data_IF_599372476444
#
_entry.id   IF_599372476444
#
_cell.length_a   1.000
_cell.length_b   1.000
_cell.length_c   1.000
_cell.angle_alpha   90.00
_cell.angle_beta   90.00
_cell.angle_gamma   90.00
#
_symmetry.space_group_name_H-M   'P 1'
#
loop_
_entity.id
_entity.type
_entity.pdbx_description
1 polymer ?
#
# COMPACT_ATOMS: atom_id res chain seq x y z
N UNK A 1 -4.32 2.83 33.28
CA UNK A 1 -3.53 3.12 32.82
C UNK A 1 -2.43 2.21 32.00
N UNK A 2 -3.08 2.31 31.02
CA UNK A 2 -2.20 0.82 30.00
C UNK A 2 -0.84 1.35 29.75
N UNK A 3 0.37 0.70 30.30
CA UNK A 3 1.48 0.77 30.15
C UNK A 3 1.65 -0.30 28.66
N UNK A 4 2.66 0.63 27.93
CA UNK A 4 3.13 -0.03 26.79
C UNK A 4 4.80 -0.94 27.73
N UNK A 5 4.42 -2.33 27.74
CA UNK A 5 6.01 -3.43 27.92
C UNK A 5 6.84 -3.10 27.10
N UNK A 6 7.95 -3.24 27.77
CA UNK A 6 9.08 -2.67 27.22
C UNK A 6 9.04 -3.47 26.42
N UNK A 7 9.51 -2.89 24.95
CA UNK A 7 9.98 -3.58 24.07
C UNK A 7 8.77 -3.88 23.20
N UNK A 8 7.30 -4.26 23.55
CA UNK A 8 5.96 -4.69 22.66
C UNK A 8 5.59 -3.46 21.50
N UNK A 9 5.56 -3.79 20.50
CA UNK A 9 4.88 -3.31 19.78
C UNK A 9 3.25 -2.58 19.75
N UNK A 10 3.11 -3.22 21.03
CA UNK A 10 1.54 -2.95 21.05
C UNK A 10 1.31 -2.33 22.74
N UNK A 11 0.08 -1.54 23.25
CA UNK A 11 0.04 -1.78 24.59
C UNK A 11 -0.71 -2.76 25.12
N UNK A 12 -0.64 -3.12 26.29
CA UNK A 12 -1.39 -4.17 27.15
C UNK A 12 -3.29 -4.18 27.08
N UNK A 13 -3.64 -2.89 26.75
CA UNK A 13 -5.05 -2.67 26.10
C UNK A 13 -5.74 -3.80 25.62
N UNK A 14 -4.49 -3.89 24.40
CA UNK A 14 -5.02 -5.01 23.00
C UNK A 14 -5.02 -6.04 23.83
N UNK A 15 -4.52 -6.24 24.25
CA UNK A 15 -4.39 -7.69 24.91
C UNK A 15 -5.34 -8.32 25.87
N UNK A 16 -5.46 -6.99 26.77
CA UNK A 16 -6.36 -7.15 28.09
C UNK A 16 -8.06 -6.86 27.98
N UNK A 17 -8.16 -6.52 26.69
CA UNK A 17 -9.39 -6.17 26.57
C UNK A 17 -9.49 -7.46 25.82
N UNK A 18 -9.23 -7.79 24.78
CA UNK A 18 -9.49 -9.20 23.99
C UNK A 18 -9.84 -10.55 24.85
N UNK A 19 -8.79 -10.45 25.90
CA UNK A 19 -8.62 -11.12 27.00
C UNK A 19 -9.98 -11.42 27.52
N UNK A 20 -10.54 -10.55 28.58
CA UNK A 20 -11.77 -9.84 29.03
C UNK A 20 -13.10 -10.54 28.21
N UNK A 21 -13.35 -9.81 27.15
CA UNK A 21 -14.31 -10.00 26.00
C UNK A 21 -14.20 -11.66 25.75
N UNK A 22 -13.33 -12.41 25.30
CA UNK A 22 -13.08 -13.89 25.49
C UNK A 22 -13.69 -14.76 26.24
N UNK A 23 -13.28 -14.06 27.76
CA UNK A 23 -14.02 -14.91 28.87
C UNK A 23 -15.31 -14.45 28.76
N UNK A 24 -15.92 -13.74 29.01
CA UNK A 24 -17.43 -13.02 28.91
C UNK A 24 -18.17 -13.87 27.99
N UNK A 25 -17.94 -13.69 26.31
CA UNK A 25 -18.29 -14.58 24.80
C UNK A 25 -18.52 -16.51 25.42
N UNK A 26 -17.39 -16.61 26.30
CA UNK A 26 -17.39 -17.93 26.66
C UNK A 26 -17.65 -18.70 27.66
N UNK A 27 -18.29 -17.75 28.50
CA UNK A 27 -19.22 -17.94 29.77
C UNK A 27 -20.60 -17.47 29.12
N UNK A 28 -21.28 -16.89 28.59
CA UNK A 28 -21.72 -16.49 27.85
C UNK A 28 -22.68 -17.70 27.21
N UNK A 29 -21.70 -17.96 26.43
CA UNK A 29 -21.71 -19.33 25.55
C UNK A 29 -22.13 -20.87 26.23
N UNK A 30 -21.50 -20.98 27.36
CA UNK A 30 -21.43 -21.84 28.44
C UNK A 30 -22.82 -21.69 29.42
N UNK A 31 -24.05 -20.69 29.09
CA UNK A 31 -25.27 -21.02 29.32
C UNK A 31 -26.04 -21.45 28.82
N UNK A 32 -25.77 -22.24 27.12
CA UNK A 32 -26.53 -22.66 26.78
C UNK A 32 -27.65 -21.68 25.63
N UNK A 33 -28.22 -20.58 26.40
CA UNK A 33 -28.87 -20.21 25.44
C UNK A 33 -28.68 -18.73 24.91
N UNK A 34 -29.58 -19.13 23.60
CA UNK A 34 -29.14 -18.56 22.15
C UNK A 34 -29.71 -17.22 22.88
N UNK A 35 -30.34 -16.36 23.70
CA UNK A 35 -31.09 -15.42 24.14
C UNK A 35 -29.89 -14.74 24.83
N UNK A 36 -28.91 -15.40 25.64
CA UNK A 36 -27.99 -14.69 26.75
C UNK A 36 -26.73 -14.42 26.21
N UNK A 37 -26.89 -15.33 24.88
CA UNK A 37 -25.55 -15.38 23.81
C UNK A 37 -25.33 -14.06 23.14
N UNK A 38 -27.05 -13.70 22.51
CA UNK A 38 -27.30 -12.66 21.63
C UNK A 38 -26.87 -11.29 22.47
N UNK A 39 -27.95 -11.17 23.71
CA UNK A 39 -27.48 -9.95 24.24
C UNK A 39 -25.86 -9.81 24.72
N UNK A 40 -25.14 -11.08 25.73
CA UNK A 40 -24.63 -10.64 25.63
C UNK A 40 -23.14 -10.32 25.13
N UNK A 41 -23.14 -10.97 23.64
CA UNK A 41 -22.29 -10.78 22.51
C UNK A 41 -22.39 -9.52 22.22
N UNK A 42 -23.39 -9.16 22.08
CA UNK A 42 -24.04 -7.70 21.70
C UNK A 42 -23.39 -6.83 22.17
N UNK A 43 -23.88 -6.48 24.07
CA UNK A 43 -22.96 -5.95 24.53
C UNK A 43 -21.67 -5.81 24.79
N UNK A 44 -20.92 -6.66 24.25
CA UNK A 44 -19.33 -6.83 24.16
C UNK A 44 -18.86 -6.36 22.84
N UNK A 45 -19.81 -6.40 21.58
CA UNK A 45 -19.77 -5.55 20.48
C UNK A 45 -19.48 -4.23 20.38
N UNK A 46 -21.32 -3.73 20.84
CA UNK A 46 -21.02 -2.47 21.06
C UNK A 46 -20.24 -1.72 21.84
N UNK A 47 -19.79 -2.35 23.16
CA UNK A 47 -18.04 -1.79 23.85
C UNK A 47 -16.79 -1.36 22.75
N UNK A 48 -16.83 -2.93 22.18
CA UNK A 48 -15.56 -2.67 21.19
C UNK A 48 -16.00 -1.62 19.89
N UNK A 49 -17.49 -1.42 18.87
CA UNK A 49 -17.40 -1.03 18.18
C UNK A 49 -17.84 0.73 18.87
N UNK A 50 -17.96 1.22 19.70
CA UNK A 50 -17.87 2.12 20.31
C UNK A 50 -16.75 2.86 21.37
N UNK A 51 -16.68 2.28 22.59
CA UNK A 51 -15.95 3.03 23.55
C UNK A 51 -14.38 2.40 23.27
N UNK A 52 -13.89 1.13 22.98
CA UNK A 52 -12.61 1.09 22.38
C UNK A 52 -12.27 1.65 21.03
N UNK A 53 -12.73 1.87 19.94
CA UNK A 53 -12.81 2.30 19.18
C UNK A 53 -12.91 3.86 19.14
N UNK A 54 -13.59 4.90 20.02
CA UNK A 54 -13.24 5.89 20.64
C UNK A 54 -11.96 5.90 20.94
N UNK A 55 -11.74 5.29 22.08
CA UNK A 55 -10.30 4.91 22.32
C UNK A 55 -9.12 4.95 21.50
N UNK A 56 -9.31 4.13 20.71
CA UNK A 56 -8.56 3.90 19.17
C UNK A 56 -8.12 5.49 18.68
N UNK A 57 -9.23 5.80 18.57
CA UNK A 57 -9.43 7.14 17.60
C UNK A 57 -8.95 8.42 17.90
N UNK A 58 -9.06 8.37 19.18
CA UNK A 58 -8.30 9.60 19.96
C UNK A 58 -6.81 9.55 20.20
N UNK A 59 -6.29 8.65 20.13
CA UNK A 59 -4.84 8.27 20.15
C UNK A 59 -4.08 8.36 18.93
N UNK A 60 -4.76 8.31 18.10
CA UNK A 60 -4.45 8.30 15.99
C UNK A 60 -4.29 10.02 15.94
N UNK A 61 -5.33 9.98 16.64
CA UNK A 61 -5.65 12.17 16.36
C UNK A 61 -4.36 13.53 16.25
N UNK A 62 -3.75 13.60 15.59
CA UNK A 62 -3.00 14.15 15.17
C UNK A 62 -1.19 13.88 15.45
N UNK A 63 -1.66 12.57 15.01
CA UNK A 63 -0.02 11.87 15.22
C UNK A 63 1.02 11.89 14.06
N UNK A 64 0.53 11.80 12.77
CA UNK A 64 0.92 11.82 11.83
C UNK A 64 2.38 12.72 11.74
N UNK A 65 1.70 14.17 11.98
CA UNK A 65 2.94 15.23 12.08
C UNK A 65 3.40 14.53 12.90
N UNK A 66 3.51 14.58 14.47
CA UNK A 66 4.10 14.39 15.63
C UNK A 66 4.98 12.73 15.22
N UNK A 67 5.08 11.78 14.70
CA UNK A 67 5.91 10.90 13.89
C UNK A 67 6.54 11.61 13.47
N UNK A 68 6.18 12.20 12.08
CA UNK A 68 7.29 12.44 11.45
C UNK A 68 7.99 13.30 11.60
N UNK A 69 7.66 14.39 12.92
CA UNK A 69 8.55 15.30 13.51
C UNK A 69 9.58 14.59 14.14
N UNK A 70 9.43 13.03 14.87
CA UNK A 70 10.36 12.61 15.08
C UNK A 70 11.24 11.85 14.42
N UNK A 71 11.35 12.02 12.93
CA UNK A 71 12.02 11.27 11.86
C UNK A 71 13.54 12.16 11.82
N UNK A 72 14.27 11.29 11.86
CA UNK A 72 15.75 11.74 11.32
C UNK A 72 15.85 13.13 10.24
N UNK A 73 16.28 14.26 10.53
CA UNK A 73 16.57 15.54 9.84
C UNK A 73 17.34 14.74 8.23
N UNK A 74 18.22 14.05 7.80
CA UNK A 74 18.15 13.32 6.93
C UNK A 74 18.13 12.02 6.60
N UNK A 75 17.92 11.33 5.07
CA UNK A 75 18.00 9.75 5.40
C UNK A 75 19.34 9.45 5.54
N UNK A 76 19.05 8.42 6.46
CA UNK A 76 20.23 7.54 7.40
C UNK A 76 20.87 8.47 8.38
N UNK A 77 20.65 9.83 8.60
CA UNK A 77 21.24 10.35 9.79
C UNK A 77 20.76 9.60 10.98
N UNK A 78 21.40 10.33 12.20
CA UNK A 78 20.68 9.57 13.28
C UNK A 78 19.15 10.60 13.80
N UNK A 79 18.64 9.68 14.56
CA UNK A 79 17.52 10.20 15.02
C UNK A 79 17.01 11.43 15.59
N UNK A 80 15.99 12.13 15.34
CA UNK A 80 16.13 13.84 15.35
C UNK A 80 16.50 14.20 16.82
N UNK A 81 16.91 15.17 17.08
CA UNK A 81 17.30 15.50 18.27
C UNK A 81 15.89 16.13 19.29
N UNK A 82 14.74 14.75 19.62
CA UNK A 82 14.15 15.25 20.13
C UNK A 82 14.12 15.58 21.84
N UNK A 83 13.47 16.64 22.15
CA UNK A 83 12.60 16.27 23.76
C UNK A 83 12.52 15.18 24.19
N UNK A 84 12.41 14.71 25.38
CA UNK A 84 11.61 13.45 25.74
C UNK A 84 10.09 13.17 25.48
N UNK A 85 9.73 14.07 25.37
CA UNK A 85 7.99 14.14 25.43
C UNK A 85 7.89 14.33 24.06
N UNK A 86 8.36 14.66 23.14
CA UNK A 86 7.95 14.31 21.43
C UNK A 86 8.50 13.18 20.81
N UNK A 87 9.81 12.65 21.63
CA UNK A 87 9.87 11.08 21.70
C UNK A 87 9.09 10.12 22.05
N UNK A 88 8.35 10.42 23.24
CA UNK A 88 7.29 10.15 23.80
C UNK A 88 6.39 10.01 22.43
N UNK A 89 5.37 10.73 22.14
CA UNK A 89 4.23 11.44 21.66
C UNK A 89 4.41 10.60 20.04
N UNK A 90 5.28 10.61 19.15
CA UNK A 90 5.98 9.76 18.50
C UNK A 90 5.72 8.08 18.76
N UNK A 91 5.96 7.55 19.66
CA UNK A 91 6.18 6.14 19.89
C UNK A 91 4.65 5.55 20.63
N UNK A 92 4.27 6.90 20.74
CA UNK A 92 2.52 6.33 21.49
C UNK A 92 1.92 6.36 20.38
N UNK A 93 2.33 7.37 19.12
CA UNK A 93 1.05 7.20 18.03
C UNK A 93 1.37 6.12 17.13
N UNK A 94 3.04 5.55 17.07
CA UNK A 94 3.81 4.49 16.25
C UNK A 94 2.37 2.90 17.00
N UNK A 95 2.17 2.92 18.54
CA UNK A 95 1.59 2.16 19.25
C UNK A 95 0.37 2.02 18.75
N UNK A 96 -0.15 3.64 18.93
CA UNK A 96 -1.67 3.10 18.34
C UNK A 96 -2.35 2.59 17.56
N UNK A 97 -1.45 2.98 15.99
CA UNK A 97 -1.26 2.32 15.20
C UNK A 97 -1.33 0.82 14.85
N UNK A 98 -0.51 0.33 15.40
CA UNK A 98 -0.08 -1.16 15.91
C UNK A 98 -1.34 -1.58 16.63
N UNK A 99 -1.77 -0.90 17.45
CA UNK A 99 -2.93 -1.50 18.36
C UNK A 99 -4.10 -1.68 17.61
N UNK A 100 -4.77 -0.41 16.41
CA UNK A 100 -5.62 -0.46 15.77
C UNK A 100 -5.47 -1.56 15.33
N UNK A 101 -4.80 -1.87 14.10
CA UNK A 101 -3.82 -3.12 13.19
C UNK A 101 -4.44 -4.79 13.85
N UNK A 102 -3.50 -4.70 15.11
CA UNK A 102 -3.79 -5.75 15.85
C UNK A 102 -5.08 -6.21 16.19
N UNK A 103 -5.89 -5.34 16.66
CA UNK A 103 -7.13 -5.11 17.49
C UNK A 103 -8.19 -5.78 16.09
N UNK A 104 -7.98 -5.41 14.74
CA UNK A 104 -8.34 -5.89 13.70
C UNK A 104 -8.55 -7.47 13.61
N UNK A 105 -7.19 -8.00 13.55
CA UNK A 105 -6.87 -9.23 13.97
C UNK A 105 -7.69 -9.94 15.04
N UNK A 106 -7.72 -9.16 16.33
CA UNK A 106 -7.68 -10.31 17.53
C UNK A 106 -9.38 -10.33 17.39
N UNK A 107 -10.32 -9.31 17.09
CA UNK A 107 -11.55 -9.19 16.11
C UNK A 107 -11.68 -10.50 15.61
N UNK A 108 -11.04 -10.84 14.86
CA UNK A 108 -11.25 -11.81 13.87
C UNK A 108 -11.13 -13.40 14.40
N UNK A 109 -9.74 -13.27 15.15
CA UNK A 109 -9.49 -14.98 16.23
C UNK A 109 -10.75 -14.61 17.11
N UNK A 110 -11.38 -13.57 17.89
CA UNK A 110 -12.12 -13.63 18.96
C UNK A 110 -13.55 -14.28 18.43
N UNK A 111 -14.19 -13.67 17.16
CA UNK A 111 -15.00 -14.57 16.25
C UNK A 111 -14.74 -16.02 16.51
N UNK A 112 -13.93 -16.14 15.90
CA UNK A 112 -13.25 -17.83 15.36
C UNK A 112 -13.58 -18.95 16.28
N UNK A 113 -12.77 -18.13 17.63
CA UNK A 113 -12.75 -18.75 18.68
C UNK A 113 -14.12 -18.70 19.24
N UNK A 114 -14.89 -17.85 19.19
CA UNK A 114 -16.57 -18.20 19.70
C UNK A 114 -17.65 -19.08 18.48
N UNK A 115 -16.89 -18.67 17.48
CA UNK A 115 -18.09 -19.73 16.67
C UNK A 115 -17.43 -21.48 16.93
N UNK A 116 -16.33 -21.23 17.47
CA UNK A 116 -16.10 -22.94 17.44
C UNK A 116 -16.32 -23.19 18.80
N UNK A 117 -16.38 -22.72 19.94
CA UNK A 117 -17.12 -23.07 21.15
C UNK A 117 -18.49 -23.15 20.66
N UNK A 118 -19.22 -22.46 20.02
CA UNK A 118 -20.79 -22.69 19.55
C UNK A 118 -21.04 -24.02 19.38
N UNK A 119 -20.60 -24.44 17.94
CA UNK A 119 -20.51 -25.70 17.78
C UNK A 119 -20.30 -26.71 18.77
N UNK A 120 -19.71 -26.44 19.62
CA UNK A 120 -19.26 -27.55 20.54
C UNK A 120 -20.55 -27.24 21.61
N UNK A 121 -21.45 -25.80 21.99
CA UNK A 121 -22.05 -25.99 22.79
C UNK A 121 -23.65 -26.40 22.14
N UNK A 122 -24.14 -26.47 21.23
CA UNK A 122 -25.22 -26.15 20.88
C UNK A 122 -25.11 -27.55 19.76
N UNK A 123 -26.36 -28.35 19.82
CA UNK A 123 -26.06 -29.25 18.74
C UNK A 123 -26.99 -28.80 17.52
N UNK A 124 -28.16 -28.00 18.39
CA UNK A 124 -29.14 -27.68 16.72
C UNK A 124 -28.52 -26.88 16.08
N UNK A 125 -28.65 -27.05 14.59
CA UNK A 125 -28.41 -26.74 13.38
C UNK A 125 -29.01 -24.82 13.61
N UNK A 126 -30.17 -24.74 13.74
CA UNK A 126 -30.81 -23.20 13.73
C UNK A 126 -30.54 -22.73 14.63
N UNK A 127 -29.72 -23.01 16.09
CA UNK A 127 -29.36 -22.23 17.53
C UNK A 127 -27.78 -21.94 16.24
N UNK A 128 -26.57 -22.70 15.95
CA UNK A 128 -26.08 -22.32 15.51
C UNK A 128 -25.72 -21.43 14.65
N UNK A 129 -27.01 -21.50 13.75
CA UNK A 129 -27.24 -19.65 12.67
C UNK A 129 -27.09 -19.06 13.53
N UNK A 130 -28.37 -18.69 14.45
CA UNK A 130 -28.50 -17.88 15.51
C UNK A 130 -26.99 -17.14 15.68
N UNK A 131 -26.57 -17.57 16.43
CA UNK A 131 -25.23 -17.42 17.04
C UNK A 131 -24.76 -16.87 16.29
N UNK A 132 -24.13 -17.88 14.90
CA UNK A 132 -23.43 -16.88 13.84
C UNK A 132 -23.55 -15.88 13.19
N UNK A 133 -24.78 -15.64 13.27
CA UNK A 133 -25.71 -14.36 13.10
C UNK A 133 -24.91 -13.11 13.82
N UNK A 134 -25.45 -13.50 15.47
CA UNK A 134 -24.78 -12.19 16.30
C UNK A 134 -23.11 -12.49 16.12
N UNK A 135 -22.33 -13.15 16.13
CA UNK A 135 -21.02 -13.25 16.27
C UNK A 135 -20.38 -12.67 14.47
N UNK A 136 -21.20 -11.98 13.61
CA UNK A 136 -21.08 -11.80 12.31
C UNK A 136 -20.54 -10.01 12.13
N UNK A 137 -21.12 -9.75 13.59
CA UNK A 137 -21.32 -7.95 13.86
C UNK A 137 -19.93 -7.77 14.41
N UNK A 138 -19.17 -8.97 15.06
CA UNK A 138 -17.96 -8.89 15.41
C UNK A 138 -17.01 -8.65 14.03
N UNK A 139 -17.45 -8.98 12.35
CA UNK A 139 -16.52 -9.07 11.34
C UNK A 139 -16.56 -7.66 11.06
N UNK A 140 -17.97 -6.58 11.10
CA UNK A 140 -18.10 -5.29 10.67
C UNK A 140 -17.24 -4.39 11.84
N UNK A 141 -17.27 -4.90 13.59
CA UNK A 141 -16.21 -4.35 14.00
C UNK A 141 -14.74 -4.38 13.76
N UNK A 142 -14.54 -5.43 13.31
CA UNK A 142 -13.32 -5.97 13.27
C UNK A 142 -12.75 -5.28 11.72
N UNK A 143 -13.26 -5.04 10.95
CA UNK A 143 -12.91 -4.35 9.25
C UNK A 143 -12.84 -2.61 9.59
N UNK A 144 -14.01 -2.19 10.83
CA UNK A 144 -13.76 -0.84 11.71
C UNK A 144 -12.61 -0.50 11.76
N UNK A 145 -11.87 -1.37 12.90
CA UNK A 145 -10.63 -0.96 13.18
C UNK A 145 -9.22 -1.47 12.01
N UNK A 146 -9.93 -2.40 10.99
CA UNK A 146 -8.85 -2.38 10.06
C UNK A 146 -8.69 -0.82 8.93
N UNK A 147 -9.98 -0.35 9.32
CA UNK A 147 -10.16 0.91 7.79
C UNK A 147 -9.81 1.91 8.71
N UNK A 148 -9.07 1.77 10.26
CA UNK A 148 -8.59 2.76 10.98
C UNK A 148 -7.29 2.85 11.34
N UNK A 149 -6.90 1.70 10.99
CA UNK A 149 -5.25 1.72 11.01
C UNK A 149 -4.76 2.05 9.38
N UNK A 150 -5.61 1.71 7.99
CA UNK A 150 -5.08 2.02 7.47
C UNK A 150 -5.26 3.21 6.86
N UNK A 151 -6.34 4.19 6.87
CA UNK A 151 -6.55 5.23 7.52
C UNK A 151 -5.55 6.28 7.57
N UNK A 152 -4.61 5.90 9.16
CA UNK A 152 -3.64 6.22 10.61
C UNK A 152 -2.15 5.71 9.08
N UNK A 153 -2.34 5.11 8.32
CA UNK A 153 -0.57 4.69 7.82
C UNK A 153 -0.94 5.32 6.34
N UNK A 154 -1.98 5.69 5.72
CA UNK A 154 -2.13 6.75 4.45
C UNK A 154 -1.66 7.93 5.11
N UNK A 155 -2.50 8.38 5.86
CA UNK A 155 -2.19 10.18 7.07
C UNK A 155 -0.46 10.09 7.37
N UNK A 156 -0.01 8.94 7.75
CA UNK A 156 1.57 9.15 7.99
C UNK A 156 2.66 8.89 6.90
N UNK A 157 1.92 8.07 5.27
CA UNK A 157 2.62 8.26 4.05
C UNK A 157 2.46 9.42 3.38
N UNK A 158 1.60 10.18 3.80
CA UNK A 158 0.59 11.27 3.18
C UNK A 158 2.04 12.61 3.64
N UNK A 159 2.30 12.05 5.02
CA UNK A 159 3.72 13.49 5.78
C UNK A 159 4.98 12.86 5.61
N UNK A 160 4.89 12.03 4.80
CA UNK A 160 6.27 10.94 4.67
C UNK A 160 6.68 11.58 3.30
N UNK A 161 5.29 11.66 2.57
CA UNK A 161 6.11 11.89 1.05
C UNK A 161 6.49 13.25 0.32
N UNK A 162 6.64 14.65 0.98
CA UNK A 162 7.15 15.35 1.15
C UNK A 162 8.40 15.68 1.52
N UNK A 163 8.97 14.60 2.29
CA UNK A 163 10.42 14.58 2.87
C UNK A 163 11.11 13.40 1.16
N UNK A 164 10.69 13.11 0.43
CA UNK A 164 11.11 12.45 -0.55
C UNK A 164 10.79 13.48 -2.19
N UNK A 165 10.33 14.97 -1.70
CA UNK A 165 10.55 15.59 -2.82
C UNK A 165 11.63 16.36 -3.33
N UNK A 166 12.84 16.04 -2.79
CA UNK A 166 14.18 16.72 -3.03
C UNK A 166 14.39 15.30 -3.81
N UNK A 167 14.50 14.28 -4.05
CA UNK A 167 14.55 12.93 -4.87
C UNK A 167 13.70 12.84 -5.97
N UNK A 168 12.68 13.37 -6.19
CA UNK A 168 11.37 13.21 -6.97
C UNK A 168 11.80 14.27 -7.58
N UNK A 169 12.58 15.70 -7.13
CA UNK A 169 13.21 16.71 -8.09
C UNK A 169 14.35 16.38 -9.12
N UNK A 170 14.63 15.33 -8.70
CA UNK A 170 16.24 15.01 -9.46
C UNK A 170 15.51 13.78 -10.31
N UNK A 171 14.41 13.25 -10.45
CA UNK A 171 13.58 12.69 -11.42
C UNK A 171 13.46 13.61 -12.23
N UNK A 172 12.98 14.33 -11.73
CA UNK A 172 12.83 15.91 -12.84
C UNK A 172 13.51 16.65 -13.89
N UNK A 173 14.96 16.54 -13.24
CA UNK A 173 15.83 17.19 -14.10
C UNK A 173 16.54 16.28 -14.99
N UNK A 174 16.13 14.54 -14.74
CA UNK A 174 16.66 13.94 -15.79
C UNK A 174 16.45 14.07 -17.01
N UNK A 175 17.48 13.90 -17.92
CA UNK A 175 16.92 13.73 -19.47
C UNK A 175 16.90 12.32 -20.04
N UNK A 176 16.28 12.13 -20.83
CA UNK A 176 15.95 11.01 -21.35
C UNK A 176 16.03 11.37 -22.93
N UNK A 177 16.76 12.55 -23.40
CA UNK A 177 17.40 12.93 -24.28
C UNK A 177 19.15 12.15 -24.30
N UNK A 178 19.20 10.83 -24.53
CA UNK A 178 20.74 10.34 -24.87
C UNK A 178 21.16 10.30 -26.18
N UNK A 179 22.77 10.42 -26.20
CA UNK A 179 23.74 10.15 -26.95
C UNK A 179 24.50 9.36 -26.68
N UNK A 180 24.99 8.31 -27.30
CA UNK A 180 25.96 7.22 -27.43
C UNK A 180 26.83 7.08 -26.32
N UNK A 181 27.43 8.90 -25.67
CA UNK A 181 28.68 9.88 -25.24
C UNK A 181 27.99 9.71 -23.60
N UNK A 182 27.03 10.26 -23.44
CA UNK A 182 25.69 10.42 -22.43
C UNK A 182 25.40 9.08 -22.07
N UNK A 183 24.59 8.08 -22.88
CA UNK A 183 24.55 6.97 -22.39
C UNK A 183 25.74 5.76 -21.76
N UNK A 184 26.59 5.98 -22.25
CA UNK A 184 27.96 5.24 -20.84
C UNK A 184 28.21 6.00 -20.20
N UNK A 185 28.17 7.10 -19.83
CA UNK A 185 28.12 7.92 -18.89
C UNK A 185 27.13 8.31 -17.77
N UNK A 186 26.25 7.82 -18.26
CA UNK A 186 24.90 7.36 -17.21
C UNK A 186 25.32 6.02 -17.13
N UNK A 187 25.55 5.28 -17.32
CA UNK A 187 25.46 3.71 -16.99
C UNK A 187 27.14 4.02 -15.82
N UNK A 188 27.59 4.49 -15.29
CA UNK A 188 29.12 4.34 -14.73
C UNK A 188 28.56 5.69 -13.58
N UNK A 189 27.35 6.36 -13.42
CA UNK A 189 27.45 6.99 -13.04
C UNK A 189 25.63 6.78 -11.74
N UNK A 190 26.26 6.80 -10.40
CA UNK A 190 24.70 6.57 -9.63
C UNK A 190 23.28 7.02 -10.12
N UNK A 191 22.56 7.05 -10.60
CA UNK A 191 21.35 7.47 -11.29
C UNK A 191 20.34 8.03 -10.56
N UNK A 192 18.96 8.90 -10.84
CA UNK A 192 17.94 9.33 -9.46
C UNK A 192 17.88 8.02 -9.12
N UNK A 193 17.38 6.60 -9.78
CA UNK A 193 16.95 5.60 -9.06
C UNK A 193 17.66 5.02 -7.61
N UNK A 194 18.88 5.38 -7.53
CA UNK A 194 19.72 4.60 -6.33
C UNK A 194 19.37 5.74 -5.09
N UNK A 195 19.13 7.14 -5.65
CA UNK A 195 18.87 8.42 -4.51
C UNK A 195 17.81 8.39 -4.10
N UNK A 196 16.81 8.04 -5.31
CA UNK A 196 15.78 7.61 -4.66
C UNK A 196 15.30 6.80 -3.88
N UNK A 197 15.93 5.48 -3.92
CA UNK A 197 15.65 4.19 -2.99
C UNK A 197 16.63 4.31 -1.47
N UNK A 198 17.54 5.26 -1.59
CA UNK A 198 18.60 5.74 -0.51
C UNK A 198 17.41 6.94 0.63
N UNK A 199 16.76 7.44 -0.23
CA UNK A 199 15.61 8.57 0.37
C UNK A 199 14.57 7.67 1.12
N UNK A 200 13.98 6.61 0.25
CA UNK A 200 12.81 6.08 0.68
C UNK A 200 13.39 4.57 2.07
N UNK A 201 14.48 4.11 1.92
CA UNK A 201 14.71 3.38 3.21
C UNK A 201 15.24 4.41 4.03
N UNK A 202 15.60 5.42 4.22
CA UNK A 202 16.20 6.61 4.62
C UNK A 202 14.91 7.22 5.64
N UNK A 203 13.83 6.97 5.02
CA UNK A 203 12.37 7.49 5.31
C UNK A 203 11.52 6.50 6.39
N UNK A 204 11.96 5.22 6.06
CA UNK A 204 11.18 4.02 6.26
C UNK A 204 11.92 3.02 7.52
N UNK A 205 13.52 2.84 7.23
CA UNK A 205 14.05 2.06 8.41
C UNK A 205 14.03 2.03 9.67
N UNK A 206 13.83 3.96 10.04
CA UNK A 206 13.76 3.41 11.35
C UNK A 206 11.94 3.37 11.91
N UNK A 207 11.15 3.62 11.19
CA UNK A 207 9.76 3.06 11.38
C UNK A 207 9.51 1.40 11.57
N UNK A 208 10.45 0.88 10.64
CA UNK A 208 10.24 -0.70 10.88
C UNK A 208 10.18 -1.19 12.00
N UNK A 209 11.29 -0.78 13.43
CA UNK A 209 11.21 -1.15 14.86
C UNK A 209 10.12 -1.15 15.12
N UNK A 210 9.43 -0.20 14.78
CA UNK A 210 8.30 0.35 15.58
C UNK A 210 6.72 -0.25 15.22
N UNK A 211 6.35 -0.43 14.06
CA UNK A 211 5.64 -0.65 13.74
C UNK A 211 5.39 -2.41 13.34
N UNK A 212 3.79 -3.10 13.92
CA UNK A 212 4.00 -4.53 13.24
C UNK A 212 4.64 -4.89 11.94
N UNK A 213 4.69 -6.06 11.52
CA UNK A 213 4.65 -6.53 10.28
C UNK A 213 3.44 -6.32 9.14
N UNK A 214 2.29 -6.74 9.87
CA UNK A 214 1.33 -5.92 8.98
C UNK A 214 0.93 -4.55 8.90
N UNK A 215 1.08 -3.59 9.75
CA UNK A 215 1.40 -2.93 9.81
C UNK A 215 2.68 -1.66 9.01
N UNK A 216 3.67 -2.02 8.71
CA UNK A 216 4.71 -1.87 7.87
C UNK A 216 4.54 -2.28 6.64
N UNK A 217 3.95 -3.45 6.05
CA UNK A 217 3.29 -3.27 4.84
C UNK A 217 2.18 -2.88 4.04
N UNK A 218 1.74 -2.28 5.55
CA UNK A 218 0.64 -1.35 4.70
C UNK A 218 1.11 0.00 4.87
N UNK A 219 2.08 0.36 5.48
CA UNK A 219 2.53 1.57 5.57
C UNK A 219 3.80 1.48 3.84
N UNK A 220 4.21 0.45 4.01
CA UNK A 220 5.35 0.66 2.60
C UNK A 220 4.70 0.90 1.62
N UNK A 221 3.62 0.13 1.37
CA UNK A 221 2.58 -0.11 -0.19
C UNK A 221 2.01 1.33 0.25
N UNK A 222 1.47 2.11 0.53
CA UNK A 222 0.61 3.26 0.92
C UNK A 222 1.77 4.18 0.07
N UNK A 223 3.05 3.85 0.86
CA UNK A 223 3.77 5.18 0.22
C UNK A 223 4.36 5.05 -1.28
N UNK A 224 4.70 3.26 -1.32
CA UNK A 224 4.92 3.51 -3.01
C UNK A 224 4.20 3.64 -3.65
N UNK A 225 2.87 3.66 -3.19
CA UNK A 225 1.54 3.72 -4.70
C UNK A 225 1.89 5.15 -4.85
N UNK A 226 1.62 6.14 -3.47
CA UNK A 226 1.70 7.73 -3.90
C UNK A 226 3.24 7.95 -4.75
N UNK A 227 4.48 7.01 -4.63
CA UNK A 227 5.76 7.30 -5.06
C UNK A 227 5.60 7.18 -6.66
N UNK A 228 5.20 6.25 -7.02
CA UNK A 228 4.67 5.70 -8.29
C UNK A 228 3.63 6.73 -9.49
N UNK A 229 2.86 7.19 -8.28
CA UNK A 229 1.88 7.74 -8.93
C UNK A 229 2.70 9.06 -9.50
N UNK A 230 3.57 9.59 -8.36
CA UNK A 230 4.46 11.10 -8.84
C UNK A 230 5.21 10.54 -10.09
N UNK A 231 6.05 9.58 -10.00
CA UNK A 231 7.30 9.04 -10.81
C UNK A 231 6.56 9.20 -11.94
N UNK A 232 5.44 8.76 -12.56
CA UNK A 232 4.07 8.39 -13.45
C UNK A 232 4.01 9.99 -14.29
N UNK A 233 3.66 10.82 -12.86
CA UNK A 233 3.24 12.22 -13.49
C UNK A 233 5.18 12.72 -14.24
N UNK A 234 6.25 12.29 -13.29
CA UNK A 234 7.08 13.00 -13.86
C UNK A 234 7.53 12.89 -15.62
N UNK A 235 7.63 11.33 -15.33
CA UNK A 235 8.22 10.69 -16.64
C UNK A 235 7.23 11.24 -18.02
N UNK A 236 5.67 11.00 -17.47
CA UNK A 236 5.26 11.31 -18.73
C UNK A 236 5.15 12.31 -19.31
N UNK A 237 5.51 13.57 -18.69
CA UNK A 237 6.10 14.89 -19.29
C UNK A 237 7.45 15.08 -20.01
N UNK A 238 8.19 13.61 -19.97
CA UNK A 238 9.71 14.01 -20.83
C UNK A 238 9.31 14.04 -22.20
N UNK A 239 10.65 13.77 -22.91
CA UNK A 239 11.12 13.64 -24.23
C UNK A 239 12.17 12.52 -24.14
N UNK A 240 11.87 11.38 -24.92
CA UNK A 240 12.63 10.28 -24.74
C UNK A 240 13.72 10.21 -26.47
N UNK A 241 14.75 9.93 -26.34
CA UNK A 241 15.52 9.02 -27.73
C UNK A 241 15.20 7.45 -27.32
N UNK A 242 15.54 6.92 -28.74
CA UNK A 242 15.65 5.56 -28.47
C UNK A 242 16.42 5.08 -27.41
N UNK A 243 17.76 5.71 -26.86
CA UNK A 243 18.69 4.69 -25.90
C UNK A 243 18.10 5.53 -24.88
N UNK A 244 17.43 7.13 -23.99
CA UNK A 244 16.13 7.11 -23.64
C UNK A 244 15.51 6.11 -22.95
N UNK A 245 14.75 5.49 -24.01
CA UNK A 245 13.70 4.43 -23.78
C UNK A 245 14.42 3.57 -23.34
N UNK A 246 15.64 2.61 -23.46
CA UNK A 246 16.69 1.92 -22.88
C UNK A 246 17.11 2.00 -21.95
N UNK A 247 17.13 3.31 -21.34
CA UNK A 247 17.62 3.83 -20.20
C UNK A 247 16.59 3.85 -19.08
N UNK A 248 15.53 4.08 -19.09
CA UNK A 248 14.39 4.08 -18.58
C UNK A 248 13.73 2.61 -18.42
N UNK A 249 14.24 2.02 -18.97
CA UNK A 249 13.68 0.05 -18.64
C UNK A 249 14.46 -0.13 -17.80
N UNK A 250 15.77 0.42 -17.99
CA UNK A 250 16.55 -0.09 -16.86
C UNK A 250 16.70 0.44 -15.82
N UNK A 251 15.97 1.16 -15.43
CA UNK A 251 15.79 2.29 -14.00
C UNK A 251 14.37 1.56 -13.46
N UNK A 252 13.38 0.89 -14.45
CA UNK A 252 12.32 0.92 -14.07
C UNK A 252 12.62 -0.74 -13.43
N UNK A 253 13.49 -1.36 -14.04
CA UNK A 253 13.47 -2.29 -13.40
C UNK A 253 14.51 -2.52 -11.83
N UNK A 254 15.23 -1.72 -12.34
CA UNK A 254 16.32 -1.71 -10.93
C UNK A 254 15.25 -1.34 -9.64
N UNK A 255 14.07 0.13 -10.05
CA UNK A 255 13.37 0.34 -9.13
C UNK A 255 12.74 -1.16 -8.70
N UNK A 256 12.02 -1.98 -9.69
CA UNK A 256 11.36 -3.09 -9.30
C UNK A 256 12.10 -3.98 -8.06
N UNK A 257 13.60 -4.18 -8.86
CA UNK A 257 13.99 -5.36 -7.92
C UNK A 257 14.55 -4.66 -6.56
N UNK A 258 14.64 -3.46 -6.20
CA UNK A 258 15.11 -3.16 -5.00
C UNK A 258 13.93 -2.72 -4.30
N UNK A 259 12.72 -2.48 -4.62
CA UNK A 259 11.29 -2.35 -3.78
C UNK A 259 10.87 -3.64 -3.84
N UNK A 260 11.35 -4.31 -3.92
CA UNK A 260 10.62 -6.19 -4.04
C UNK A 260 11.74 -6.69 -2.95
N UNK A 261 13.17 -6.10 -2.46
CA UNK A 261 14.05 -6.99 -1.31
C UNK A 261 13.38 -6.16 -0.17
N UNK A 262 12.61 -4.61 -0.26
CA UNK A 262 12.14 -3.97 0.93
C UNK A 262 11.18 -4.53 1.17
N UNK A 263 10.07 -5.68 0.78
CA UNK A 263 8.90 -6.06 1.28
C UNK A 263 8.90 -7.33 1.19
N UNK A 264 8.36 -7.80 1.73
CA UNK A 264 7.79 -9.27 2.12
C UNK A 264 6.59 -9.65 0.77
N UNK A 265 5.72 -9.04 0.40
CA UNK A 265 4.49 -9.05 -0.34
C UNK A 265 5.42 -8.43 -1.97
N UNK A 266 4.57 -8.66 -2.97
CA UNK A 266 4.62 -8.91 -4.43
C UNK A 266 4.66 -7.61 -5.02
N UNK A 267 5.34 -6.25 -5.64
CA UNK A 267 5.60 -4.99 -5.61
C UNK A 267 5.13 -5.00 -7.32
N UNK A 268 4.98 -5.88 -8.06
CA UNK A 268 5.56 -6.10 -9.53
C UNK A 268 3.89 -5.59 -9.94
N UNK A 269 2.92 -5.53 -9.92
CA UNK A 269 1.65 -5.62 -10.37
C UNK A 269 1.14 -3.99 -9.85
N UNK A 270 2.04 -3.17 -8.68
CA UNK A 270 1.87 -1.78 -8.81
C UNK A 270 2.53 -0.58 -9.75
N UNK A 271 3.78 -1.49 -10.45
CA UNK A 271 4.92 -1.08 -11.34
C UNK A 271 4.27 -0.79 -12.48
N UNK A 272 3.14 -2.00 -12.98
CA UNK A 272 2.52 -2.46 -14.24
C UNK A 272 2.10 -1.30 -14.82
N UNK A 273 1.88 0.34 -14.21
CA UNK A 273 1.37 1.57 -14.62
C UNK A 273 2.70 2.27 -15.07
N UNK A 274 3.79 2.09 -13.90
CA UNK A 274 5.23 2.64 -15.11
C UNK A 274 5.47 2.07 -15.96
N UNK A 275 5.28 0.38 -15.99
CA UNK A 275 6.30 -0.46 -16.99
C UNK A 275 5.25 -0.27 -18.01
N UNK A 276 3.74 0.26 -17.95
CA UNK A 276 2.69 0.36 -19.39
C UNK A 276 2.40 1.88 -19.72
N UNK A 277 2.32 2.87 -18.49
CA UNK A 277 1.66 3.83 -19.30
C UNK A 277 1.98 5.31 -19.87
N UNK A 278 1.31 5.32 -20.75
CA UNK A 278 1.25 6.69 -21.59
C UNK A 278 0.15 7.89 -20.43
N UNK A 279 -0.12 9.10 -21.15
CA UNK A 279 -0.48 10.01 -20.23
C UNK A 279 -1.90 9.66 -20.13
N UNK A 280 -2.29 10.18 -19.19
CA UNK A 280 -4.00 10.98 -19.10
C UNK A 280 -4.97 10.27 -18.60
N UNK A 281 -5.30 10.06 -17.08
CA UNK A 281 -6.12 10.02 -16.52
C UNK A 281 -6.23 11.77 -15.76
N UNK A 282 -6.91 12.45 -16.40
CA UNK A 282 -7.73 13.99 -15.87
C UNK A 282 -8.09 13.99 -15.04
N UNK A 283 -8.07 14.09 -13.50
CA UNK A 283 -7.92 14.64 -12.51
C UNK A 283 -9.88 14.90 -12.18
N UNK A 284 -10.85 13.46 -11.63
CA UNK A 284 -12.34 13.34 -12.01
C UNK A 284 -12.63 11.95 -11.74
N UNK A 285 -12.69 10.84 -11.19
CA UNK A 285 -13.80 10.05 -10.94
C UNK A 285 -13.47 9.34 -9.49
N UNK A 286 -14.04 9.25 -8.31
CA UNK A 286 -14.31 8.97 -7.33
C UNK A 286 -15.36 7.82 -7.48
N UNK A 287 -14.72 6.70 -6.50
CA UNK A 287 -15.33 5.80 -5.70
C UNK A 287 -16.45 4.54 -7.14
N UNK A 288 -16.04 3.61 -7.09
CA UNK A 288 -16.92 2.81 -7.07
C UNK A 288 -16.21 1.25 -6.84
N UNK A 289 -15.88 0.75 -5.41
CA UNK A 289 -15.35 -0.45 -5.03
C UNK A 289 -16.66 -0.99 -4.56
N UNK A 290 -17.20 -2.11 -4.89
CA UNK A 290 -18.58 -2.55 -4.24
C UNK A 290 -19.15 -3.71 -5.44
N UNK A 291 -18.74 -5.12 -5.48
CA UNK A 291 -18.66 -6.04 -4.69
C UNK A 291 -18.56 -7.59 -5.28
N UNK A 292 -17.94 -8.56 -4.41
CA UNK A 292 -18.66 -9.75 -4.36
C UNK A 292 -17.80 -10.28 -5.83
N UNK A 293 -17.64 -12.02 -5.21
CA UNK A 293 -16.93 -12.90 -6.84
C UNK A 293 -16.18 -13.69 -6.22
N UNK A 294 -16.51 -14.62 -5.39
CA UNK A 294 -15.17 -15.71 -5.72
C UNK A 294 -14.81 -16.63 -7.01
N UNK A 295 -13.12 -16.71 -7.44
CA UNK A 295 -12.81 -16.72 -8.05
C UNK A 295 -11.34 -16.92 -8.20
N UNK A 296 -10.59 -17.92 -7.49
CA UNK A 296 -9.19 -18.18 -7.51
C UNK A 296 -8.72 -18.54 -9.15
N UNK A 297 -7.96 -17.53 -9.74
CA UNK A 297 -7.57 -17.92 -10.90
C UNK A 297 -5.74 -17.32 -10.85
N UNK A 298 -4.96 -18.19 -10.71
CA UNK A 298 -3.43 -17.34 -10.95
C UNK A 298 -3.49 -16.45 -11.98
N UNK A 299 -3.16 -14.96 -12.13
CA UNK A 299 -3.60 -14.35 -13.16
C UNK A 299 -1.77 -14.70 -13.51
N UNK A 300 -1.48 -15.07 -15.05
CA UNK A 300 -0.32 -15.15 -15.71
C UNK A 300 1.05 -13.59 -15.51
N UNK A 301 1.66 -14.29 -14.99
CA UNK A 301 2.54 -13.55 -14.18
C UNK A 301 3.68 -12.63 -15.44
N UNK A 302 2.93 -12.10 -16.41
CA UNK A 302 4.04 -11.85 -17.94
C UNK A 302 2.89 -10.54 -18.68
N UNK A 303 4.40 -9.63 -18.46
CA UNK A 303 4.31 -8.26 -19.26
C UNK A 303 4.02 -7.11 -18.33
N UNK A 304 5.06 -7.42 -17.55
CA UNK A 304 4.75 -5.84 -17.04
C UNK A 304 5.72 -4.16 -17.75
N UNK A 305 6.58 -4.57 -18.77
CA UNK A 305 7.65 -3.98 -19.70
C UNK A 305 7.28 -3.10 -20.53
N UNK A 306 5.39 -2.94 -21.14
CA UNK A 306 5.21 -2.35 -22.31
C UNK A 306 5.44 -1.06 -22.27
N UNK A 307 5.71 0.22 -21.79
CA UNK A 307 6.10 1.31 -22.06
C UNK A 307 7.42 1.40 -22.62
N UNK A 308 8.27 0.87 -21.87
CA UNK A 308 9.85 0.90 -22.38
C UNK A 308 10.18 0.17 -23.84
N UNK A 309 9.12 -1.14 -23.84
CA UNK A 309 9.27 -1.36 -25.50
C UNK A 309 9.03 -0.82 -26.28
N UNK A 310 7.72 -0.03 -26.11
CA UNK A 310 7.22 0.80 -26.87
C UNK A 310 8.23 2.38 -27.09
N UNK A 311 8.79 2.69 -26.15
CA UNK A 311 9.76 3.72 -26.40
C UNK A 311 11.48 3.28 -26.68
N UNK A 312 11.14 2.01 -26.71
CA UNK A 312 12.60 1.40 -26.99
C UNK A 312 12.26 0.75 -28.82
N UNK A 313 11.34 1.07 -29.36
CA UNK A 313 11.14 0.77 -30.81
C UNK A 313 11.69 1.64 -31.87
N UNK A 314 12.44 0.57 -32.67
CA UNK A 314 13.41 1.41 -34.17
C UNK A 314 12.45 2.46 -34.88
N UNK A 315 10.80 1.94 -34.91
CA UNK A 315 10.01 2.76 -35.56
C UNK A 315 8.70 2.67 -35.41
N UNK A 316 7.90 3.52 -35.78
CA UNK A 316 6.47 3.55 -35.24
C UNK A 316 5.44 2.12 -35.82
N UNK A 317 6.03 1.81 -36.91
CA UNK A 317 5.31 1.07 -37.86
C UNK A 317 5.57 -0.51 -36.53
N UNK A 318 6.90 -0.60 -35.92
CA UNK A 318 7.03 -1.99 -34.97
C UNK A 318 6.19 -2.50 -34.30
N UNK A 319 5.56 -1.06 -33.89
CA UNK A 319 4.52 -0.93 -33.07
C UNK A 319 3.08 -1.91 -33.20
N UNK A 320 2.81 -2.03 -34.27
CA UNK A 320 1.64 -2.73 -35.13
C UNK A 320 2.17 -4.92 -34.98
N UNK A 321 3.35 -4.64 -34.66
CA UNK A 321 3.40 -6.35 -34.65
C UNK A 321 3.81 -6.87 -32.69
N UNK A 322 2.96 -5.44 -32.34
CA UNK A 322 2.80 -6.11 -30.68
C UNK A 322 1.71 -5.69 -30.33
N UNK A 323 0.54 -4.95 -31.25
CA UNK A 323 -0.82 -4.30 -31.04
C UNK A 323 -1.90 -5.60 -32.16
N UNK A 324 -3.26 -5.24 -30.64
CA UNK A 324 -4.16 -5.71 -31.95
C UNK A 324 -4.07 -7.58 -31.47
N UNK A 325 -4.46 -8.56 -32.83
CA UNK A 325 -4.49 -9.97 -33.03
C UNK A 325 -3.15 -10.12 -32.76
N UNK A 326 -1.94 -9.63 -33.30
CA UNK A 326 -0.52 -9.97 -33.56
C UNK A 326 0.05 -9.75 -32.23
N UNK A 327 -0.85 -9.48 -31.19
CA UNK A 327 0.10 -9.20 -29.48
C UNK A 327 0.90 -10.03 -28.92
N UNK A 328 0.59 -11.20 -29.27
CA UNK A 328 1.30 -12.42 -29.19
C UNK A 328 1.06 -12.64 -27.47
N UNK A 329 1.72 -12.92 -26.67
CA UNK A 329 1.85 -13.15 -25.24
C UNK A 329 1.25 -11.52 -24.25
N UNK A 330 1.73 -10.45 -24.92
CA UNK A 330 1.07 -9.47 -24.06
C UNK A 330 -0.02 -8.68 -24.06
N UNK A 331 -0.72 -8.77 -22.87
CA UNK A 331 -1.97 -8.19 -22.24
C UNK A 331 -1.62 -6.35 -22.22
N UNK A 332 -1.83 -6.13 -22.93
CA UNK A 332 -2.38 -4.47 -22.90
C UNK A 332 -3.44 -3.91 -22.28
N UNK A 333 -3.25 -3.22 -21.21
CA UNK A 333 -3.67 -2.22 -20.30
C UNK A 333 -4.16 -1.25 -20.61
N UNK A 334 -3.37 -0.56 -21.90
CA UNK A 334 -3.83 0.82 -22.51
C UNK A 334 -4.71 0.62 -23.48
N UNK A 335 -5.18 2.28 -23.38
CA UNK A 335 -6.46 2.76 -24.59
C UNK A 335 -5.80 2.61 -25.57
N UNK A 336 -5.87 2.64 -26.99
CA UNK A 336 -5.34 3.34 -28.38
C UNK A 336 -5.45 4.86 -28.04
N UNK A 337 -5.59 5.43 -27.45
CA UNK A 337 -5.59 6.87 -26.82
C UNK A 337 -4.22 7.24 -25.73
N UNK A 338 -4.22 6.19 -25.15
CA UNK A 338 -2.57 6.36 -23.89
C UNK A 338 -1.55 5.67 -25.15
N UNK A 339 -1.81 4.74 -25.91
CA UNK A 339 -0.72 4.34 -26.51
C UNK A 339 -0.17 5.73 -27.57
N UNK A 340 -0.80 6.30 -28.85
CA UNK A 340 -0.42 7.13 -29.34
C UNK A 340 0.47 8.07 -28.27
N UNK A 341 -0.25 8.52 -27.10
CA UNK A 341 0.03 9.16 -26.38
C UNK A 341 1.55 9.19 -25.70
N UNK A 342 2.09 7.86 -25.20
CA UNK A 342 3.53 7.18 -25.33
C UNK A 342 4.27 7.38 -26.53
N UNK A 343 3.94 7.29 -27.64
CA UNK A 343 4.78 7.35 -28.80
C UNK A 343 4.77 8.54 -29.16
N UNK A 344 3.62 9.63 -28.96
CA UNK A 344 4.65 10.81 -28.99
C UNK A 344 5.28 11.59 -28.16
N UNK A 345 5.73 10.84 -27.22
CA UNK A 345 6.91 11.44 -26.31
C UNK A 345 8.39 10.91 -26.84
N UNK A 346 8.11 10.47 -27.90
CA UNK A 346 9.56 10.04 -28.74
C UNK A 346 9.96 11.45 -29.76
N UNK A 347 11.16 11.66 -29.52
CA UNK A 347 11.11 13.16 -30.21
C UNK A 347 10.93 12.50 -32.05
N UNK A 348 11.86 11.67 -32.55
CA UNK A 348 11.79 10.98 -33.64
C UNK A 348 11.08 10.59 -34.40
N UNK A 349 9.63 10.52 -33.71
CA UNK A 349 8.46 9.85 -34.62
C UNK A 349 7.19 11.29 -34.43
N UNK A 350 7.19 10.77 -36.09
CA UNK A 350 5.98 11.93 -36.23
C UNK A 350 4.96 12.03 -36.21
N UNK A 351 3.87 13.04 -35.63
CA UNK A 351 2.88 12.97 -35.12
C UNK A 351 1.79 12.72 -35.90
N UNK A 352 2.01 13.02 -37.19
CA UNK A 352 0.70 12.44 -38.47
C UNK A 352 0.86 10.91 -38.58
N UNK A 353 2.37 10.23 -38.73
CA UNK A 353 2.33 8.92 -38.51
C UNK A 353 1.79 8.13 -37.07
N UNK A 354 2.05 8.54 -35.99
CA UNK A 354 0.86 8.11 -34.91
C UNK A 354 -0.26 8.18 -34.51
N UNK A 355 -0.96 9.32 -35.98
CA UNK A 355 -2.58 9.93 -35.54
C UNK A 355 -2.91 8.76 -37.01
N UNK A 356 -1.74 8.68 -37.77
CA UNK A 356 -2.65 7.64 -38.58
C UNK A 356 -2.49 5.94 -38.52
N UNK A 357 -1.91 5.42 -36.94
CA UNK A 357 -1.93 4.04 -36.82
C UNK A 357 -3.35 3.74 -36.56
N UNK A 358 -3.58 2.25 -36.96
CA UNK A 358 -4.85 1.22 -37.10
C UNK A 358 -4.84 0.81 -35.59
N UNK A 359 -4.68 1.46 -34.19
CA UNK A 359 -4.82 0.97 -33.12
C UNK A 359 -6.62 0.64 -32.77
#
# INVERSE_FOLDING_TARGET
MFRKVPGALTSSMVDDAFYILKKCGARALATGSVQCVAALVGELNDSLANTYRAALQSRLAGGPARLVAAAPQAPGGPPAALDAAAAAAATEHAVAINNADVSADYAAKLRHELEGMAERVFPGVGERERVRSVLSDLTKTGGDFRSLATRALEALSDALLPRLRAALDQVGAASYLLGDDDYLQAEAEDGWVGRLLAALDGQLRWLQPRLTPGAWEGLFHSLLDKLLARLEVLLSRKQFSQLGGLQLDRDVRALVAATGEMTSRTVRDKFARLTQAGPMRLAGEAVRIGGGGAGGGRLPHHNTHVMATVLSLESVQEFLDYWGDDAGHITWRLTPAEVRAVLAQRQDFARDVIAALPL
#
